data_IF_816886206843
#
_entry.id   IF_816886206843
#
_cell.length_a   1.000
_cell.length_b   1.000
_cell.length_c   1.000
_cell.angle_alpha   90.00
_cell.angle_beta   90.00
_cell.angle_gamma   90.00
#
_symmetry.space_group_name_H-M   'P 1'
#
loop_
_entity.id
_entity.type
_entity.pdbx_description
1 polymer ?
#
# COMPACT_ATOMS: atom_id res chain seq x y z
N UNK A 1 -0.47 0.27 0.74
CA UNK A 1 -1.51 -0.53 0.42
C UNK A 1 -2.12 -1.75 1.18
N UNK A 2 -1.59 -2.20 2.57
CA UNK A 2 -2.07 -3.15 3.13
C UNK A 2 -3.16 -2.38 4.41
N UNK A 3 -2.63 -1.08 4.88
CA UNK A 3 -3.43 -0.47 5.54
C UNK A 3 -4.51 0.04 4.99
N UNK A 4 -4.44 -0.15 3.47
CA UNK A 4 -5.24 0.58 2.52
C UNK A 4 -5.97 -0.14 1.80
N UNK A 5 -6.01 -1.22 2.24
CA UNK A 5 -6.56 -2.27 1.66
C UNK A 5 -6.34 -2.74 -0.20
N UNK A 6 -5.64 -2.56 -0.37
CA UNK A 6 -5.10 -2.82 -1.88
C UNK A 6 -4.33 -3.80 -2.04
N UNK A 7 -3.85 -4.46 -1.28
CA UNK A 7 -3.11 -5.43 -1.53
C UNK A 7 -3.44 -6.89 -1.41
N UNK A 8 -4.47 -6.89 -0.02
CA UNK A 8 -5.15 -8.25 -0.42
C UNK A 8 -6.74 -7.49 -0.28
N UNK A 9 -7.69 -7.92 -1.19
CA UNK A 9 -9.03 -7.28 -0.56
C UNK A 9 -9.78 -7.53 0.63
N UNK A 10 -10.09 -6.42 1.43
CA UNK A 10 -10.53 -6.73 2.66
C UNK A 10 -9.50 -6.75 3.93
N UNK A 11 -8.67 -6.61 3.76
CA UNK A 11 -7.74 -5.93 4.67
C UNK A 11 -7.72 -5.45 5.47
N UNK A 12 -7.87 -3.69 5.31
CA UNK A 12 -8.30 -2.86 5.88
C UNK A 12 -9.44 -3.10 6.99
N UNK A 13 -10.58 -3.55 6.43
CA UNK A 13 -11.29 -3.89 7.87
C UNK A 13 -11.12 -5.38 8.29
N UNK A 14 -10.55 -6.25 8.20
CA UNK A 14 -10.44 -7.37 8.61
C UNK A 14 -9.19 -7.09 9.69
N UNK A 15 -8.03 -5.99 9.43
CA UNK A 15 -7.08 -5.57 10.77
C UNK A 15 -7.29 -4.35 11.41
N UNK A 16 -8.92 -4.57 11.62
CA UNK A 16 -9.48 -2.73 12.04
C UNK A 16 -8.63 -1.41 11.93
N UNK A 17 -8.07 -1.39 10.51
CA UNK A 17 -7.27 -0.54 10.14
C UNK A 17 -7.20 1.24 10.90
N UNK A 18 -8.63 1.63 10.38
CA UNK A 18 -9.50 2.52 10.86
C UNK A 18 -8.78 2.88 12.74
N UNK A 19 -8.45 2.55 13.29
CA UNK A 19 -8.28 2.08 14.77
C UNK A 19 -6.56 3.03 14.85
N UNK A 20 -6.38 2.90 13.71
CA UNK A 20 -4.90 3.68 13.48
C UNK A 20 -4.87 4.78 12.82
N UNK A 21 -4.88 5.95 13.01
CA UNK A 21 -4.90 7.22 12.19
C UNK A 21 -3.79 7.71 11.65
N UNK A 22 -2.90 7.46 12.89
CA UNK A 22 -1.20 7.84 12.01
C UNK A 22 -0.41 6.90 11.27
N UNK A 23 -0.80 5.36 11.34
CA UNK A 23 -0.33 4.36 10.66
C UNK A 23 -0.96 4.93 8.84
N UNK A 24 -2.92 4.76 8.89
CA UNK A 24 -3.41 5.55 7.71
C UNK A 24 -2.01 6.69 7.24
N UNK A 25 -2.05 7.64 8.38
CA UNK A 25 -1.68 9.21 7.84
C UNK A 25 -0.54 8.61 7.24
N UNK A 26 0.77 8.30 7.78
CA UNK A 26 2.28 8.07 6.94
C UNK A 26 2.30 7.21 5.83
N UNK A 27 1.17 5.74 6.17
CA UNK A 27 1.24 4.98 5.15
C UNK A 27 0.35 5.74 3.63
N UNK A 28 -0.60 6.95 3.72
CA UNK A 28 -0.91 7.87 2.71
C UNK A 28 0.20 8.71 1.94
N UNK A 29 1.09 8.93 3.00
CA UNK A 29 2.13 10.09 2.33
C UNK A 29 3.14 9.40 1.86
N UNK A 30 3.63 8.08 2.23
CA UNK A 30 4.92 7.21 1.79
C UNK A 30 3.75 6.59 -0.12
N UNK A 31 2.76 6.60 0.39
CA UNK A 31 2.35 5.92 -1.33
C UNK A 31 2.10 7.25 -2.29
N UNK A 32 2.40 8.22 -1.91
CA UNK A 32 2.24 9.83 -2.65
C UNK A 32 3.87 9.64 -3.35
N UNK A 33 4.89 9.11 -3.18
CA UNK A 33 6.28 9.12 -3.39
C UNK A 33 6.85 8.51 -4.76
N UNK A 34 7.44 9.54 -5.25
CA UNK A 34 7.52 9.28 -6.81
C UNK A 34 8.34 8.36 -7.04
N UNK A 35 9.00 7.22 -6.10
CA UNK A 35 9.94 6.25 -6.46
C UNK A 35 9.20 5.23 -5.51
N UNK A 36 7.96 5.22 -5.15
CA UNK A 36 6.72 3.95 -4.87
C UNK A 36 6.24 3.93 -5.80
N UNK A 37 5.56 5.10 -6.40
CA UNK A 37 4.67 5.29 -7.89
C UNK A 37 5.37 4.52 -9.17
N UNK A 38 6.66 4.95 -8.98
CA UNK A 38 7.52 4.41 -9.79
C UNK A 38 7.81 2.42 -9.41
N UNK A 39 7.83 2.11 -8.54
CA UNK A 39 8.47 0.76 -7.85
C UNK A 39 6.89 0.30 -8.49
N UNK A 40 5.68 1.13 -8.17
CA UNK A 40 3.79 -0.08 -8.58
C UNK A 40 4.17 -0.11 -9.68
N UNK A 41 5.06 0.71 -10.70
CA UNK A 41 4.49 0.77 -12.26
C UNK A 41 5.89 0.19 -12.92
N UNK A 42 7.02 -0.43 -12.17
CA UNK A 42 7.68 -1.34 -12.78
C UNK A 42 7.25 -2.66 -13.85
N UNK A 43 7.48 -2.30 -14.68
CA UNK A 43 8.16 -3.71 -15.49
C UNK A 43 8.48 -5.25 -14.57
N UNK A 44 7.82 -5.97 -14.30
CA UNK A 44 8.49 -7.34 -14.28
C UNK A 44 9.28 -8.13 -15.51
N UNK A 45 10.39 -8.86 -15.70
CA UNK A 45 11.11 -9.22 -16.31
C UNK A 45 10.96 -10.76 -15.93
N UNK A 46 10.75 -11.53 -17.12
CA UNK A 46 10.68 -13.48 -16.59
C UNK A 46 11.71 -14.03 -16.22
N UNK A 47 11.88 -14.80 -15.83
CA UNK A 47 12.62 -15.46 -15.12
C UNK A 47 13.43 -16.80 -15.93
N UNK A 48 13.75 -17.00 -17.43
CA UNK A 48 13.82 -17.68 -18.42
C UNK A 48 14.81 -19.24 -17.87
#
# INVERSE_FOLDING_TARGET
>A
RLVQGELYGGSAEFLSVQEYPHVIAWANRVAKRPAVIRALAADYQAIE
#
